data_IF_781452219333
#
_entry.id   IF_781452219333
#
_cell.length_a   1.000
_cell.length_b   1.000
_cell.length_c   1.000
_cell.angle_alpha   90.00
_cell.angle_beta   90.00
_cell.angle_gamma   90.00
#
_symmetry.space_group_name_H-M   'P 1'
#
loop_
_entity.id
_entity.type
_entity.pdbx_description
1 polymer ?
#
# COMPACT_ATOMS: atom_id res chain seq x y z
N UNK A 1 -39.63 -4.90 19.90
CA UNK A 1 -39.33 -5.92 20.97
C UNK A 1 -38.11 -5.33 21.57
N UNK A 2 -36.88 -5.56 20.81
CA UNK A 2 -35.48 -5.31 21.10
C UNK A 2 -35.15 -4.01 22.30
N UNK A 3 -35.89 -3.03 22.08
CA UNK A 3 -35.63 -1.89 22.70
C UNK A 3 -36.55 -1.86 24.19
N UNK A 4 -37.55 -2.72 24.33
CA UNK A 4 -38.16 -2.98 25.59
C UNK A 4 -36.94 -3.81 26.55
N UNK A 5 -36.40 -4.78 25.67
CA UNK A 5 -35.31 -5.85 26.21
C UNK A 5 -34.60 -5.17 26.95
N UNK A 6 -33.79 -4.30 25.87
CA UNK A 6 -32.71 -3.47 26.56
C UNK A 6 -33.02 -3.28 27.76
N UNK A 7 -34.12 -2.11 27.74
CA UNK A 7 -34.46 -1.42 29.03
C UNK A 7 -34.59 -2.46 30.07
N UNK A 8 -35.33 -3.06 30.22
CA UNK A 8 -35.73 -4.05 31.11
C UNK A 8 -34.36 -4.52 31.79
N UNK A 9 -33.35 -5.00 31.07
CA UNK A 9 -32.16 -5.21 31.51
C UNK A 9 -31.24 -4.37 32.22
N UNK A 10 -31.32 -2.73 31.59
CA UNK A 10 -31.46 -1.59 32.44
C UNK A 10 -31.93 -1.44 33.66
N UNK A 11 -33.08 -1.56 33.34
CA UNK A 11 -33.22 -1.63 35.05
C UNK A 11 -33.26 -2.83 35.66
N UNK A 12 -32.98 -4.01 35.66
CA UNK A 12 -32.45 -5.22 35.92
C UNK A 12 -30.93 -5.16 37.00
N UNK A 13 -30.54 -4.76 36.29
CA UNK A 13 -28.92 -4.56 36.26
C UNK A 13 -29.00 -2.97 37.43
N UNK A 14 -29.25 -2.07 37.14
CA UNK A 14 -29.61 -0.92 38.51
C UNK A 14 -30.09 -1.00 39.24
N UNK A 15 -31.34 -2.02 39.27
CA UNK A 15 -31.65 -2.66 40.53
C UNK A 15 -30.62 -3.39 41.30
N UNK A 16 -29.63 -4.20 40.82
CA UNK A 16 -28.29 -4.71 41.67
C UNK A 16 -27.43 -4.03 41.84
N UNK A 17 -27.60 -3.11 41.33
CA UNK A 17 -26.19 -1.99 42.00
C UNK A 17 -26.59 -1.23 43.00
N UNK A 18 -28.39 -0.80 43.40
CA UNK A 18 -28.72 -0.10 44.00
C UNK A 18 -28.76 -1.04 45.44
N UNK A 19 -28.58 -2.48 45.34
CA UNK A 19 -28.57 -3.58 46.34
C UNK A 19 -27.44 -3.46 46.68
N UNK A 20 -26.30 -3.51 46.47
CA UNK A 20 -25.01 -3.43 46.46
C UNK A 20 -24.75 -1.88 47.23
N UNK A 21 -25.46 -1.05 46.82
CA UNK A 21 -25.26 0.58 47.22
C UNK A 21 -23.65 1.48 46.18
N UNK A 22 -24.21 1.07 45.38
CA UNK A 22 -23.47 1.45 44.52
C UNK A 22 -24.18 2.50 43.45
N UNK A 23 -25.22 2.47 44.02
CA UNK A 23 -26.07 3.58 42.93
C UNK A 23 -27.30 4.19 43.98
N UNK A 24 -27.49 4.97 43.69
CA UNK A 24 -28.75 4.93 44.47
C UNK A 24 -30.00 5.39 43.28
N UNK A 25 -31.48 5.37 43.90
CA UNK A 25 -32.61 5.13 42.94
C UNK A 25 -32.70 6.06 42.47
N UNK A 26 -32.15 7.75 42.58
CA UNK A 26 -32.14 8.67 42.19
C UNK A 26 -31.35 9.06 40.87
N UNK A 27 -30.07 8.20 40.65
CA UNK A 27 -28.84 7.73 40.19
C UNK A 27 -30.04 7.46 38.96
N UNK A 28 -30.55 6.17 38.86
CA UNK A 28 -30.78 5.19 37.89
C UNK A 28 -32.08 6.14 37.36
N UNK A 29 -32.92 6.50 38.09
CA UNK A 29 -34.07 7.58 37.11
C UNK A 29 -33.52 8.42 36.33
N UNK A 30 -32.37 9.06 37.11
CA UNK A 30 -31.95 10.08 35.94
C UNK A 30 -31.68 9.75 34.99
N UNK A 31 -30.73 8.91 34.69
CA UNK A 31 -29.86 7.84 34.00
C UNK A 31 -31.02 7.44 32.80
N UNK A 32 -32.25 6.77 33.46
CA UNK A 32 -33.10 6.08 32.73
C UNK A 32 -33.94 7.25 31.72
N UNK A 33 -34.34 8.63 32.49
CA UNK A 33 -34.63 9.67 31.45
C UNK A 33 -33.81 10.26 31.02
N UNK A 34 -32.31 10.31 31.34
CA UNK A 34 -31.24 11.00 30.03
C UNK A 34 -31.46 9.86 28.65
N UNK A 35 -31.31 8.48 28.82
CA UNK A 35 -31.56 7.77 27.57
C UNK A 35 -32.78 7.85 26.80
N UNK A 36 -33.81 8.18 27.74
CA UNK A 36 -34.82 8.33 27.03
C UNK A 36 -34.98 9.77 26.41
N UNK A 37 -34.64 10.79 26.44
CA UNK A 37 -34.49 11.44 25.41
C UNK A 37 -33.56 11.61 24.39
N UNK A 38 -32.36 10.52 24.64
CA UNK A 38 -31.39 10.49 23.35
C UNK A 38 -31.49 9.58 22.60
N UNK A 39 -32.47 8.73 23.09
CA UNK A 39 -32.91 7.92 21.57
C UNK A 39 -33.55 8.68 20.96
N UNK A 40 -34.62 9.48 21.17
CA UNK A 40 -35.04 10.47 20.19
C UNK A 40 -34.78 11.47 19.54
N UNK A 41 -33.48 11.67 19.85
CA UNK A 41 -32.59 12.43 18.90
C UNK A 41 -32.08 11.69 18.20
N UNK A 42 -31.37 10.79 18.35
CA UNK A 42 -30.60 9.48 17.52
C UNK A 42 -31.59 9.19 16.05
N UNK A 43 -32.50 9.40 17.07
CA UNK A 43 -33.63 8.78 15.82
C UNK A 43 -34.47 9.56 14.88
N UNK A 44 -34.43 11.00 15.82
CA UNK A 44 -34.83 11.93 14.63
C UNK A 44 -34.18 12.53 13.43
N UNK A 45 -33.02 12.20 13.67
CA UNK A 45 -31.85 12.63 12.32
C UNK A 45 -31.50 11.42 11.31
N UNK A 46 -31.42 9.90 11.75
CA UNK A 46 -32.11 9.09 11.06
C UNK A 46 -33.36 9.20 9.77
N UNK A 47 -33.79 9.62 10.55
CA UNK A 47 -35.25 9.71 9.58
C UNK A 47 -35.40 11.02 8.88
N UNK A 48 -34.30 11.71 8.79
CA UNK A 48 -34.52 13.15 8.24
C UNK A 48 -33.74 13.13 6.80
N UNK A 49 -33.30 12.10 6.49
CA UNK A 49 -32.90 11.55 5.18
C UNK A 49 -34.28 11.03 4.09
N UNK A 50 -35.39 10.88 4.68
CA UNK A 50 -36.51 10.59 3.71
C UNK A 50 -37.73 11.14 3.87
N UNK A 51 -38.52 11.75 2.76
CA UNK A 51 -39.63 12.31 2.66
C UNK A 51 -39.76 13.67 3.24
N UNK A 52 -39.66 14.86 2.31
CA UNK A 52 -40.87 15.68 1.64
C UNK A 52 -42.00 16.31 2.54
N UNK A 53 -42.08 17.35 3.33
CA UNK A 53 -43.23 18.16 3.49
C UNK A 53 -44.61 18.31 3.00
N UNK A 54 -45.27 17.99 3.48
CA UNK A 54 -46.38 18.68 3.56
C UNK A 54 -47.24 19.80 4.91
N UNK A 55 -48.12 20.44 4.86
CA UNK A 55 -48.42 21.68 5.84
C UNK A 55 -49.96 21.25 6.42
N UNK A 56 -49.92 21.68 7.80
CA UNK A 56 -51.48 21.97 7.99
C UNK A 56 -51.68 21.88 9.72
N UNK A 57 -51.78 22.59 10.12
CA UNK A 57 -52.82 23.13 11.75
C UNK A 57 -52.94 22.31 13.15
N UNK A 58 -53.18 23.55 13.60
CA UNK A 58 -53.79 23.39 14.93
C UNK A 58 -53.71 22.78 16.33
N UNK A 59 -54.06 23.28 17.57
CA UNK A 59 -54.89 23.36 19.01
C UNK A 59 -53.81 22.92 19.95
N UNK A 60 -53.47 23.97 20.52
CA UNK A 60 -53.56 24.17 21.88
C UNK A 60 -53.67 23.12 22.81
N UNK A 61 -52.62 23.15 24.41
CA UNK A 61 -53.01 22.89 25.73
C UNK A 61 -51.48 23.46 26.76
N UNK A 62 -51.81 23.69 28.07
CA UNK A 62 -51.11 24.57 28.39
C UNK A 62 -50.42 24.00 29.71
N UNK A 63 -48.83 23.49 29.03
CA UNK A 63 -47.90 22.76 30.11
C UNK A 63 -46.73 22.71 29.50
N UNK A 64 -46.56 24.35 29.62
CA UNK A 64 -45.11 25.58 29.16
C UNK A 64 -44.72 25.90 30.50
N UNK A 65 -44.45 25.07 31.87
CA UNK A 65 -44.01 25.49 32.94
C UNK A 65 -43.17 24.19 33.61
N UNK A 66 -42.37 23.63 32.68
CA UNK A 66 -41.00 22.90 33.72
C UNK A 66 -39.71 23.19 32.31
N UNK A 67 -39.24 24.02 31.95
CA UNK A 67 -38.75 24.35 30.92
C UNK A 67 -37.13 24.63 31.37
N UNK A 68 -36.50 24.54 32.54
CA UNK A 68 -35.56 25.48 32.90
C UNK A 68 -34.57 24.71 33.81
N UNK A 69 -34.20 23.26 32.93
CA UNK A 69 -33.14 22.29 33.02
C UNK A 69 -32.83 21.77 31.89
N UNK A 70 -33.10 22.47 30.76
CA UNK A 70 -32.10 22.08 29.52
C UNK A 70 -31.07 22.34 29.86
N UNK A 71 -30.24 21.20 29.99
CA UNK A 71 -28.95 21.29 29.35
C UNK A 71 -28.18 22.38 28.65
N UNK A 72 -27.80 23.40 28.52
CA UNK A 72 -27.43 24.40 28.00
C UNK A 72 -26.89 23.97 26.33
N UNK A 73 -27.34 24.81 25.43
CA UNK A 73 -27.04 24.34 23.85
C UNK A 73 -25.69 23.94 23.89
N UNK A 74 -24.30 24.70 24.62
CA UNK A 74 -22.91 24.60 24.51
C UNK A 74 -22.15 23.12 25.24
N UNK A 75 -23.35 22.43 25.98
CA UNK A 75 -23.27 21.09 26.83
C UNK A 75 -22.99 19.68 25.50
N UNK A 76 -24.39 19.96 24.48
CA UNK A 76 -24.67 18.77 23.37
C UNK A 76 -24.03 19.34 22.61
N UNK A 77 -23.42 20.50 22.30
CA UNK A 77 -22.24 20.75 21.11
C UNK A 77 -20.97 20.15 21.47
N UNK A 78 -20.64 20.60 23.13
CA UNK A 78 -19.18 19.45 23.24
C UNK A 78 -19.55 18.10 23.27
N UNK A 79 -19.76 17.20 23.37
CA UNK A 79 -20.60 16.29 23.45
C UNK A 79 -20.29 15.69 21.55
N UNK A 80 -20.70 16.22 20.78
CA UNK A 80 -20.94 16.10 19.22
C UNK A 80 -19.68 16.03 18.96
N UNK A 81 -18.93 17.52 19.10
CA UNK A 81 -17.78 17.37 18.62
C UNK A 81 -16.76 16.17 19.29
N UNK A 82 -16.68 16.05 20.29
CA UNK A 82 -16.07 14.86 20.76
C UNK A 82 -16.21 13.45 19.82
N UNK A 83 -17.52 13.17 19.68
CA UNK A 83 -17.87 12.15 19.01
C UNK A 83 -17.03 12.70 17.51
N UNK A 84 -17.85 13.14 16.82
CA UNK A 84 -16.90 13.84 15.56
C UNK A 84 -15.39 13.13 15.35
N UNK A 85 -15.08 13.98 16.27
CA UNK A 85 -13.23 13.97 16.47
C UNK A 85 -12.79 12.70 16.63
N UNK A 86 -13.37 11.99 17.49
CA UNK A 86 -13.12 10.28 18.11
C UNK A 86 -12.99 9.03 15.98
N UNK A 87 -14.48 9.57 16.04
CA UNK A 87 -14.57 9.33 14.31
C UNK A 87 -13.36 9.58 13.22
N UNK A 88 -12.92 10.17 13.43
CA UNK A 88 -11.93 10.76 12.37
C UNK A 88 -10.73 10.87 12.73
N UNK A 89 -10.06 10.75 14.11
CA UNK A 89 -9.08 10.67 14.82
C UNK A 89 -8.91 9.04 14.19
N UNK A 90 -9.53 8.06 14.22
CA UNK A 90 -9.59 6.78 13.85
C UNK A 90 -9.55 6.56 12.05
N UNK A 91 -10.30 7.26 11.45
CA UNK A 91 -10.05 6.84 10.06
C UNK A 91 -8.82 7.55 9.60
N UNK A 92 -8.38 8.72 10.25
CA UNK A 92 -7.00 9.60 10.34
C UNK A 92 -6.03 8.24 10.55
N UNK A 93 -6.06 7.42 11.17
CA UNK A 93 -4.79 6.72 12.03
C UNK A 93 -5.30 5.21 11.20
N UNK A 94 -6.61 4.87 10.26
CA UNK A 94 -6.50 3.75 9.71
C UNK A 94 -5.61 4.03 8.02
N UNK A 95 -5.56 5.49 7.42
CA UNK A 95 -5.06 5.76 6.16
C UNK A 95 -3.50 6.00 6.78
N UNK A 96 -3.14 6.24 7.68
CA UNK A 96 -2.16 6.56 8.10
C UNK A 96 -1.21 4.78 8.54
N UNK A 97 -1.75 4.22 9.00
CA UNK A 97 -1.67 2.59 9.37
C UNK A 97 -0.75 2.31 7.96
N UNK A 98 -1.41 2.07 6.91
CA UNK A 98 -1.20 1.77 5.65
C UNK A 98 0.32 2.09 4.66
N UNK A 99 0.40 3.45 5.29
CA UNK A 99 2.01 3.93 4.76
C UNK A 99 2.96 3.45 5.94
N UNK A 100 2.52 3.85 6.81
CA UNK A 100 3.94 2.80 7.64
C UNK A 100 3.66 1.20 7.39
N UNK A 101 2.92 0.71 7.28
CA UNK A 101 2.99 -0.58 6.42
C UNK A 101 3.94 -0.72 4.98
N UNK A 102 3.90 0.28 4.29
CA UNK A 102 4.92 -0.02 2.70
C UNK A 102 6.67 1.00 3.61
N UNK A 103 6.27 1.53 4.75
CA UNK A 103 7.42 2.28 5.06
C UNK A 103 8.32 1.14 5.93
N UNK A 104 7.78 0.52 6.62
CA UNK A 104 8.42 -0.70 7.71
C UNK A 104 8.76 -1.86 6.69
N UNK A 105 8.03 -2.23 5.80
CA UNK A 105 8.02 -3.29 4.71
C UNK A 105 9.95 -3.52 4.19
N UNK A 106 10.27 -4.46 4.71
CA UNK A 106 11.56 -5.02 4.11
C UNK A 106 11.62 -5.59 3.30
N UNK A 107 12.14 -5.13 2.06
CA UNK A 107 12.24 -5.84 0.82
C UNK A 107 13.11 -7.26 0.65
N UNK A 108 12.32 -8.23 0.47
CA UNK A 108 12.74 -9.76 0.06
C UNK A 108 13.73 -10.16 -0.59
N UNK A 109 14.02 -9.25 -1.60
CA UNK A 109 15.80 -9.09 -2.11
C UNK A 109 16.64 -7.97 -2.11
N UNK A 110 17.14 -8.47 -0.64
CA UNK A 110 18.52 -7.39 -0.51
C UNK A 110 19.09 -6.55 -1.38
N UNK A 111 19.94 -5.25 -1.51
CA UNK A 111 20.74 -5.04 -1.71
C UNK A 111 22.33 -4.85 -1.20
N UNK A 112 22.49 -5.19 -0.31
CA UNK A 112 23.13 -5.66 0.83
C UNK A 112 24.97 -6.14 0.38
N UNK A 113 24.59 -6.40 -1.26
CA UNK A 113 26.23 -6.94 -1.52
C UNK A 113 27.13 -5.76 -1.63
N UNK A 114 28.64 -5.86 -1.41
CA UNK A 114 29.70 -5.29 -1.64
C UNK A 114 30.99 -5.66 -2.77
N UNK A 115 30.62 -6.27 -3.68
CA UNK A 115 31.38 -6.50 -4.26
C UNK A 115 31.31 -5.93 -5.31
N UNK A 116 32.29 -5.13 -5.90
CA UNK A 116 32.77 -3.93 -6.98
C UNK A 116 34.42 -4.15 -7.51
N UNK A 117 34.38 -5.48 -8.07
CA UNK A 117 35.72 -5.49 -8.92
C UNK A 117 36.21 -4.81 -10.28
N UNK A 118 37.19 -3.76 -10.26
CA UNK A 118 37.23 -3.17 -11.06
C UNK A 118 37.53 -3.96 -12.59
N UNK A 119 37.46 -4.72 -12.79
CA UNK A 119 37.27 -5.72 -14.24
C UNK A 119 36.27 -6.76 -13.82
N UNK A 120 35.60 -6.97 -14.76
CA UNK A 120 34.61 -8.56 -14.96
C UNK A 120 35.35 -9.12 -16.28
N UNK A 121 35.35 -10.22 -16.47
CA UNK A 121 35.21 -11.12 -17.79
C UNK A 121 34.11 -11.49 -17.85
N UNK A 122 32.83 -11.05 -17.67
CA UNK A 122 31.99 -11.64 -18.12
C UNK A 122 31.49 -12.88 -18.09
N UNK A 123 31.92 -13.89 -17.83
CA UNK A 123 31.61 -15.59 -17.43
C UNK A 123 30.34 -15.37 -16.67
N UNK A 124 28.74 -15.58 -17.24
CA UNK A 124 28.05 -16.17 -16.48
C UNK A 124 27.22 -17.65 -16.27
N UNK A 125 27.14 -18.23 -14.93
CA UNK A 125 26.30 -19.25 -14.75
C UNK A 125 25.34 -19.81 -14.41
N UNK A 126 24.88 -20.33 -14.47
CA UNK A 126 23.29 -20.77 -13.98
C UNK A 126 23.72 -22.40 -13.14
N UNK A 127 23.69 -22.73 -12.30
CA UNK A 127 24.05 -23.56 -11.62
C UNK A 127 22.57 -24.33 -11.00
N UNK A 128 21.25 -25.16 -11.80
CA UNK A 128 21.04 -25.88 -10.91
C UNK A 128 20.25 -24.93 -10.13
N UNK A 129 19.32 -23.69 -11.16
CA UNK A 129 18.55 -23.19 -11.11
C UNK A 129 17.26 -23.34 -11.06
N UNK A 130 16.51 -23.36 -10.09
CA UNK A 130 14.98 -23.30 -9.91
C UNK A 130 14.29 -22.17 -9.06
N UNK A 131 13.11 -21.89 -10.25
CA UNK A 131 12.35 -20.83 -9.80
C UNK A 131 11.17 -20.90 -10.12
N UNK A 132 10.23 -20.08 -8.98
CA UNK A 132 8.72 -19.96 -9.20
C UNK A 132 8.90 -18.06 -8.99
N UNK A 133 7.43 -17.61 -9.89
CA UNK A 133 7.12 -16.07 -9.13
C UNK A 133 6.65 -16.02 -8.36
N UNK A 134 6.82 -15.32 -7.26
CA UNK A 134 6.33 -14.66 -6.04
C UNK A 134 4.51 -15.06 -5.81
N UNK A 135 4.04 -14.62 -7.19
CA UNK A 135 2.68 -14.53 -7.02
C UNK A 135 1.83 -16.09 -7.45
N UNK A 136 3.12 -17.56 -8.00
CA UNK A 136 2.75 -18.56 -7.89
C UNK A 136 3.71 -19.49 -7.74
N UNK A 137 4.20 -19.04 -6.15
CA UNK A 137 5.43 -19.94 -5.93
C UNK A 137 4.78 -21.65 -5.87
N UNK A 138 4.09 -22.44 -6.15
CA UNK A 138 4.18 -23.61 -6.71
C UNK A 138 4.46 -23.69 -7.99
N UNK A 139 4.45 -23.17 -8.79
CA UNK A 139 4.58 -23.47 -10.54
C UNK A 139 5.49 -22.63 -10.63
N UNK A 140 6.66 -24.15 -10.81
CA UNK A 140 8.18 -23.39 -11.18
C UNK A 140 8.43 -23.35 -12.73
N UNK A 141 8.73 -22.66 -13.22
CA UNK A 141 9.10 -21.64 -14.12
C UNK A 141 10.41 -22.45 -14.89
N UNK A 142 11.18 -22.32 -14.38
CA UNK A 142 12.97 -22.95 -14.62
C UNK A 142 12.81 -24.24 -13.15
N UNK A 143 13.13 -25.67 -13.21
CA UNK A 143 13.62 -26.58 -13.09
C UNK A 143 14.65 -27.11 -13.08
N UNK A 144 15.42 -27.12 -12.19
CA UNK A 144 17.28 -27.48 -12.20
C UNK A 144 17.69 -26.85 -13.28
N UNK A 145 17.62 -25.65 -13.66
CA UNK A 145 18.51 -25.16 -15.53
C UNK A 145 19.97 -25.15 -15.08
N UNK A 146 20.35 -25.54 -15.80
CA UNK A 146 22.14 -25.23 -15.87
C UNK A 146 22.87 -25.02 -17.03
N UNK A 147 23.34 -24.00 -17.30
CA UNK A 147 23.96 -23.03 -18.78
C UNK A 147 24.94 -22.12 -18.37
N UNK A 148 26.02 -21.98 -19.21
CA UNK A 148 26.98 -20.99 -18.81
C UNK A 148 26.81 -19.84 -20.51
N UNK A 149 27.19 -18.68 -20.12
CA UNK A 149 27.47 -17.91 -20.97
C UNK A 149 29.11 -17.45 -21.27
N UNK A 150 29.48 -17.55 -22.19
CA UNK A 150 30.80 -17.36 -22.50
C UNK A 150 31.58 -16.05 -22.55
N UNK A 151 32.75 -15.23 -21.82
CA UNK A 151 32.50 -13.71 -22.36
C UNK A 151 33.36 -13.80 -23.89
N UNK A 152 32.87 -12.69 -24.32
CA UNK A 152 32.82 -12.24 -26.34
C UNK A 152 32.44 -13.58 -26.97
N UNK A 153 31.55 -14.47 -26.49
CA UNK A 153 30.51 -14.71 -27.47
C UNK A 153 28.87 -14.75 -27.65
N UNK A 154 28.73 -14.33 -28.57
CA UNK A 154 27.10 -14.34 -28.41
C UNK A 154 26.12 -15.62 -28.28
N UNK A 155 25.79 -15.78 -26.93
CA UNK A 155 24.70 -16.75 -26.58
C UNK A 155 23.46 -16.09 -26.88
N UNK A 156 22.55 -17.56 -27.88
CA UNK A 156 21.30 -17.71 -27.94
C UNK A 156 20.35 -18.52 -27.53
N UNK A 157 19.63 -17.54 -26.49
CA UNK A 157 18.60 -18.88 -25.70
C UNK A 157 17.04 -19.01 -26.05
N UNK A 158 16.72 -19.87 -26.95
CA UNK A 158 15.76 -20.33 -27.93
C UNK A 158 14.38 -21.02 -27.04
N UNK A 159 13.46 -21.17 -27.60
CA UNK A 159 12.48 -22.37 -26.43
C UNK A 159 11.48 -21.60 -26.44
N UNK A 160 9.96 -22.06 -26.57
CA UNK A 160 8.84 -21.98 -26.96
C UNK A 160 8.36 -20.50 -25.75
N UNK A 161 7.31 -19.77 -26.42
CA UNK A 161 6.47 -18.81 -25.23
C UNK A 161 6.29 -19.85 -23.88
N UNK A 162 6.65 -19.00 -22.61
CA UNK A 162 6.01 -19.43 -21.69
C UNK A 162 7.40 -20.20 -20.68
N UNK A 163 8.71 -20.69 -21.75
CA UNK A 163 9.29 -21.63 -21.25
C UNK A 163 10.45 -20.84 -20.67
N UNK A 164 10.54 -19.63 -19.97
CA UNK A 164 11.00 -19.32 -18.98
C UNK A 164 12.15 -18.25 -19.15
N UNK A 165 12.42 -18.18 -20.77
CA UNK A 165 13.81 -17.29 -21.11
C UNK A 165 13.55 -15.78 -20.75
N UNK A 166 12.67 -14.81 -20.64
CA UNK A 166 12.49 -14.23 -19.86
C UNK A 166 12.50 -13.70 -18.19
N UNK A 167 12.64 -14.87 -17.90
CA UNK A 167 12.87 -15.13 -16.51
C UNK A 167 14.42 -15.48 -16.27
N UNK A 168 15.27 -16.69 -17.25
CA UNK A 168 16.91 -16.20 -17.00
C UNK A 168 17.11 -14.68 -17.04
N UNK A 169 16.57 -13.61 -17.75
CA UNK A 169 17.05 -12.50 -17.83
C UNK A 169 16.72 -12.13 -16.24
N UNK A 170 15.59 -11.67 -16.07
CA UNK A 170 15.29 -11.45 -14.90
C UNK A 170 16.09 -11.99 -13.96
N UNK A 171 16.76 -13.40 -13.56
CA UNK A 171 17.21 -13.30 -12.73
C UNK A 171 18.58 -13.24 -12.56
N UNK A 172 19.14 -12.69 -13.92
CA UNK A 172 20.92 -12.27 -14.29
C UNK A 172 20.58 -10.86 -14.02
N UNK A 173 19.50 -9.85 -14.11
CA UNK A 173 19.64 -8.69 -13.80
C UNK A 173 19.18 -8.69 -12.45
N UNK A 174 19.52 -9.84 -11.51
CA UNK A 174 18.71 -10.28 -9.84
C UNK A 174 17.23 -8.96 -10.14
N UNK A 175 16.54 -9.03 -10.25
CA UNK A 175 14.89 -8.90 -10.19
C UNK A 175 14.29 -9.54 -9.25
N UNK A 176 14.87 -11.25 -9.31
CA UNK A 176 14.21 -11.97 -8.92
C UNK A 176 15.18 -12.64 -8.01
N UNK A 177 15.59 -13.85 -6.54
CA UNK A 177 16.32 -14.98 -6.32
C UNK A 177 15.76 -16.14 -6.46
N UNK A 178 16.97 -16.83 -7.16
CA UNK A 178 15.91 -18.06 -7.47
C UNK A 178 15.73 -19.09 -5.97
N UNK A 179 14.56 -19.92 -6.33
CA UNK A 179 14.57 -20.60 -4.95
C UNK A 179 15.42 -21.56 -5.12
N UNK A 180 16.04 -22.11 -5.80
CA UNK A 180 17.28 -23.39 -5.55
C UNK A 180 18.13 -22.96 -6.63
N UNK A 181 19.22 -23.37 -6.42
CA UNK A 181 20.41 -23.14 -7.10
C UNK A 181 21.14 -21.56 -7.11
N UNK A 182 22.01 -21.14 -7.95
CA UNK A 182 22.54 -19.83 -7.71
C UNK A 182 23.03 -19.22 -8.97
N UNK A 183 23.20 -18.13 -9.56
CA UNK A 183 23.67 -17.24 -10.35
C UNK A 183 24.73 -16.85 -10.46
N UNK A 184 25.85 -17.36 -11.15
CA UNK A 184 27.30 -16.61 -10.76
C UNK A 184 27.64 -15.77 -11.89
N UNK A 185 28.27 -14.66 -11.60
CA UNK A 185 29.32 -13.95 -12.76
C UNK A 185 31.14 -14.28 -12.17
N UNK A 186 31.70 -14.28 -13.11
CA UNK A 186 33.07 -14.69 -12.84
C UNK A 186 33.13 -15.73 -11.41
N UNK A 187 32.28 -16.21 -11.40
CA UNK A 187 32.16 -17.34 -10.18
C UNK A 187 31.66 -16.56 -8.81
N UNK A 188 31.36 -15.85 -9.01
CA UNK A 188 31.05 -15.16 -7.63
C UNK A 188 28.95 -15.00 -7.44
N UNK A 189 29.13 -15.28 -6.95
CA UNK A 189 27.15 -15.12 -6.82
C UNK A 189 26.74 -13.90 -6.99
N UNK A 190 25.48 -13.75 -7.77
CA UNK A 190 25.14 -12.32 -8.15
C UNK A 190 24.68 -11.06 -6.68
N UNK A 191 24.51 -11.93 -5.28
CA UNK A 191 24.06 -11.42 -4.77
C UNK A 191 25.32 -11.03 -3.65
N UNK A 192 26.25 -11.16 -3.82
CA UNK A 192 27.26 -10.56 -3.29
C UNK A 192 27.79 -9.50 -4.23
N UNK A 193 27.27 -9.14 -5.27
CA UNK A 193 27.78 -7.70 -5.61
C UNK A 193 26.83 -6.58 -5.64
N UNK A 194 27.75 -5.32 -5.34
CA UNK A 194 27.23 -3.96 -4.92
C UNK A 194 26.18 -4.37 -6.47
N UNK A 195 24.77 -3.84 -5.44
CA UNK A 195 23.37 -3.47 -6.59
C UNK A 195 23.91 -2.32 -7.82
N UNK A 196 24.32 -1.36 -7.16
CA UNK A 196 24.46 0.13 -8.28
C UNK A 196 25.45 -0.40 -9.59
N UNK A 197 27.27 -1.30 -8.88
CA UNK A 197 27.65 -1.94 -9.91
C UNK A 197 27.38 -3.13 -10.57
N UNK A 198 26.59 -4.23 -10.16
CA UNK A 198 25.99 -5.28 -11.18
C UNK A 198 25.09 -4.38 -12.32
N UNK A 199 24.46 -2.99 -12.13
CA UNK A 199 23.48 -2.46 -13.26
C UNK A 199 24.39 -1.76 -13.78
N UNK A 200 24.98 -1.23 -13.53
CA UNK A 200 26.42 -0.54 -14.39
C UNK A 200 27.03 -1.62 -15.47
N UNK A 201 27.38 -2.69 -15.72
CA UNK A 201 28.30 -3.52 -15.86
C UNK A 201 26.96 -4.61 -16.69
N UNK A 202 25.70 -4.70 -16.66
CA UNK A 202 24.61 -5.40 -17.56
C UNK A 202 24.22 -4.63 -18.06
N UNK A 203 23.64 -4.36 -19.15
CA UNK A 203 22.53 -3.79 -20.01
C UNK A 203 21.35 -4.43 -20.68
N UNK A 204 20.49 -3.84 -20.08
CA UNK A 204 18.71 -4.57 -21.00
C UNK A 204 18.39 -3.75 -21.86
N UNK A 205 18.03 -4.65 -22.92
CA UNK A 205 17.26 -4.13 -23.95
C UNK A 205 16.01 -4.78 -23.89
N UNK A 206 14.92 -4.14 -23.29
CA UNK A 206 13.56 -5.03 -23.38
C UNK A 206 12.59 -4.88 -24.80
N UNK A 207 11.71 -5.52 -25.24
CA UNK A 207 10.86 -5.63 -25.85
C UNK A 207 10.08 -4.28 -26.05
N UNK A 208 9.55 -3.78 -25.02
CA UNK A 208 8.61 -2.68 -25.45
C UNK A 208 10.12 -1.39 -24.40
N UNK A 209 10.32 -0.72 -25.64
CA UNK A 209 11.02 0.92 -24.88
C UNK A 209 10.10 1.73 -23.95
N UNK A 210 10.78 1.87 -22.56
CA UNK A 210 10.54 2.83 -22.09
C UNK A 210 11.22 3.88 -21.62
N UNK A 211 10.06 5.65 -22.18
CA UNK A 211 10.36 6.72 -22.36
C UNK A 211 9.76 6.86 -20.41
N UNK A 212 9.91 8.35 -20.08
CA UNK A 212 10.26 9.14 -19.46
C UNK A 212 9.67 10.41 -19.98
N UNK A 213 8.70 10.95 -19.17
CA UNK A 213 8.59 12.57 -19.54
C UNK A 213 9.67 13.53 -19.39
N UNK A 214 10.04 14.39 -20.75
CA UNK A 214 11.44 14.67 -20.62
C UNK A 214 11.68 15.03 -21.78
N UNK A 215 13.08 15.86 -21.77
CA UNK A 215 13.89 15.58 -23.57
C UNK A 215 14.36 14.11 -24.26
N UNK A 216 14.47 13.89 -25.16
CA UNK A 216 15.55 13.14 -25.78
C UNK A 216 16.86 12.94 -24.64
N UNK A 217 17.13 14.00 -24.65
CA UNK A 217 18.66 14.16 -23.96
C UNK A 217 18.23 13.55 -22.37
N UNK A 218 17.45 13.98 -21.95
CA UNK A 218 17.52 13.22 -20.63
C UNK A 218 17.26 11.95 -20.22
N UNK A 219 16.38 11.55 -21.76
CA UNK A 219 15.75 10.17 -21.62
C UNK A 219 17.66 9.29 -21.99
N UNK A 220 18.06 9.73 -22.42
CA UNK A 220 19.60 9.10 -23.30
C UNK A 220 20.15 9.04 -21.91
N UNK A 221 20.25 10.18 -21.41
CA UNK A 221 21.26 10.31 -20.06
C UNK A 221 20.85 9.62 -18.87
N UNK A 222 19.93 9.14 -18.87
CA UNK A 222 18.60 8.56 -17.35
C UNK A 222 19.96 7.33 -16.76
N UNK A 223 20.07 7.67 -15.37
CA UNK A 223 20.56 6.90 -14.33
C UNK A 223 22.38 7.32 -14.47
N UNK A 224 22.79 8.01 -15.82
CA UNK A 224 24.16 8.75 -15.48
C UNK A 224 24.67 10.12 -15.06
N UNK A 225 25.08 9.81 -14.40
CA UNK A 225 25.72 11.03 -13.65
C UNK A 225 27.05 11.69 -14.51
N UNK A 226 26.61 13.31 -14.25
CA UNK A 226 27.87 13.77 -15.32
C UNK A 226 27.86 14.26 -16.88
N UNK A 227 26.57 13.35 -17.72
CA UNK A 227 26.81 13.32 -19.24
C UNK A 227 26.83 14.22 -19.75
N UNK A 228 28.01 14.39 -20.38
CA UNK A 228 27.56 15.69 -21.66
C UNK A 228 27.13 15.77 -23.04
N UNK A 229 26.92 16.57 -23.37
CA UNK A 229 26.08 16.69 -24.62
C UNK A 229 26.65 16.42 -25.63
N UNK A 230 28.09 15.74 -25.63
CA UNK A 230 28.91 15.06 -26.95
C UNK A 230 28.93 13.58 -26.78
N UNK A 231 28.69 12.86 -25.61
CA UNK A 231 28.39 11.31 -25.05
C UNK A 231 26.92 11.37 -25.76
N UNK A 232 25.71 12.22 -25.10
CA UNK A 232 24.82 11.85 -25.49
C UNK A 232 24.43 11.59 -27.10
N UNK A 233 24.99 12.67 -27.78
CA UNK A 233 24.85 12.87 -29.56
C UNK A 233 26.32 10.93 -29.98
N UNK A 234 26.97 11.08 -29.28
CA UNK A 234 27.37 10.14 -30.02
C UNK A 234 26.88 8.43 -29.44
N UNK A 235 26.13 8.45 -28.24
CA UNK A 235 25.24 7.50 -27.71
C UNK A 235 24.20 7.16 -29.61
N UNK A 236 23.69 8.22 -29.23
CA UNK A 236 22.71 8.48 -30.46
C UNK A 236 23.12 7.84 -31.71
N UNK A 237 24.42 8.54 -32.13
CA UNK A 237 24.35 8.04 -33.39
C UNK A 237 24.77 6.72 -33.78
N UNK A 238 25.82 5.89 -32.50
CA UNK A 238 26.14 4.81 -32.37
C UNK A 238 24.43 3.93 -32.85
N UNK A 239 23.67 4.23 -31.92
CA UNK A 239 22.11 3.76 -31.80
C UNK A 239 21.41 3.71 -32.69
N UNK A 240 21.84 4.72 -34.60
CA UNK A 240 21.20 5.02 -35.49
C UNK A 240 20.20 6.38 -35.67
N UNK A 241 20.25 6.86 -34.32
CA UNK A 241 18.97 7.56 -33.92
C UNK A 241 19.31 9.15 -34.31
N UNK A 242 20.73 9.77 -34.68
CA UNK A 242 20.74 11.24 -34.37
C UNK A 242 19.93 11.46 -35.45
N UNK A 243 20.16 10.75 -36.63
CA UNK A 243 19.31 11.76 -38.34
C UNK A 243 17.85 12.04 -37.42
N UNK A 244 16.98 10.70 -37.52
CA UNK A 244 15.88 11.15 -36.59
C UNK A 244 15.78 12.28 -35.83
N UNK A 245 16.18 12.46 -34.32
CA UNK A 245 16.32 13.44 -33.19
C UNK A 245 16.66 14.36 -33.65
N UNK A 246 17.41 14.99 -35.04
CA UNK A 246 17.88 15.94 -34.93
C UNK A 246 16.42 17.01 -36.36
N UNK A 247 15.72 16.14 -36.88
CA UNK A 247 15.14 16.48 -37.64
C UNK A 247 13.56 17.12 -36.63
N UNK A 248 12.97 16.53 -35.72
CA UNK A 248 12.42 17.15 -34.88
C UNK A 248 12.37 18.47 -34.45
#
# INVERSE_FOLDING_TARGET
MLQVAMQALMLYCGHQQIREGILTTGSLVSFLLYQGNISHHVQGNVSHHVQVRPHGATSASPLRRLHHLAPSPTCSAAAQALVYMYGDLQSNVGAACKVFEYLDREPVVGTAGTQAPGALRGHVAFRNVSFAYPARPKELVLQDVSFELRPGEVTALVGLNGSGKSTCVGLLERFYEPQAGEVLLDGVPLREYDHKYLHRQVALVGQEPVLFSGSIRDNIAYGLEGCGEQDVRAAARAAGALDFISAL
#
